data_IF_080231879427
#
_entry.id   IF_080231879427
#
_cell.length_a   1.000
_cell.length_b   1.000
_cell.length_c   1.000
_cell.angle_alpha   90.00
_cell.angle_beta   90.00
_cell.angle_gamma   90.00
#
_symmetry.space_group_name_H-M   'P 1'
#
loop_
_entity.id
_entity.type
_entity.pdbx_description
1 polymer ?
#
# COMPACT_ATOMS: atom_id res chain seq x y z
N UNK A 1 2.54 50.32 18.19
CA UNK A 1 2.44 49.57 17.53
C UNK A 1 2.40 48.00 17.50
N UNK A 2 1.24 47.54 17.94
CA UNK A 2 0.80 46.02 18.08
C UNK A 2 1.47 45.24 17.48
N UNK A 3 2.05 44.44 18.27
CA UNK A 3 2.34 42.78 17.32
C UNK A 3 1.85 41.68 18.90
N UNK A 4 1.45 40.82 18.80
CA UNK A 4 0.77 39.80 19.22
C UNK A 4 1.47 38.63 19.39
N UNK A 5 1.71 38.37 21.13
CA UNK A 5 2.02 36.80 21.38
C UNK A 5 0.97 36.09 21.42
N UNK A 6 0.72 35.04 20.79
CA UNK A 6 -0.13 33.78 21.31
C UNK A 6 0.18 32.69 22.59
N UNK A 7 -0.20 33.11 23.51
CA UNK A 7 -0.23 32.18 24.39
C UNK A 7 -0.21 30.44 23.88
N UNK A 8 0.57 29.66 23.88
CA UNK A 8 0.62 28.03 23.81
C UNK A 8 0.28 27.36 24.79
N UNK A 9 -1.15 27.93 24.75
CA UNK A 9 -2.39 26.66 26.07
C UNK A 9 -2.50 25.58 24.96
N UNK A 10 -1.69 24.51 25.16
CA UNK A 10 -1.63 23.15 24.94
C UNK A 10 -2.84 23.07 25.63
N UNK A 11 -4.41 22.48 24.24
CA UNK A 11 -5.42 22.27 25.04
C UNK A 11 -5.08 20.75 25.21
N UNK A 12 -6.22 20.44 26.57
CA UNK A 12 -6.12 19.47 27.45
C UNK A 12 -6.27 17.96 26.39
N UNK A 13 -5.65 17.25 26.21
CA UNK A 13 -5.47 16.19 25.33
C UNK A 13 -7.04 15.09 25.41
N UNK A 14 -7.82 15.30 26.66
CA UNK A 14 -9.10 14.91 27.28
C UNK A 14 -9.84 15.04 25.65
N UNK A 15 -9.55 16.69 25.25
CA UNK A 15 -10.79 17.45 24.16
C UNK A 15 -11.15 16.21 23.28
N UNK A 16 -9.54 15.60 22.98
CA UNK A 16 -9.65 14.80 21.76
C UNK A 16 -9.95 13.44 21.82
N UNK A 17 -10.30 12.73 22.89
CA UNK A 17 -10.87 11.70 23.02
C UNK A 17 -12.23 11.19 22.37
N UNK A 18 -12.84 12.30 22.54
CA UNK A 18 -14.68 12.19 21.83
C UNK A 18 -14.26 12.34 20.08
N UNK A 19 -13.40 13.27 19.70
CA UNK A 19 -13.08 13.62 18.33
C UNK A 19 -12.70 12.49 17.29
N UNK A 20 -11.50 11.66 18.46
CA UNK A 20 -10.83 10.50 17.68
C UNK A 20 -11.65 9.66 17.84
N UNK A 21 -12.73 9.27 18.73
CA UNK A 21 -13.87 8.05 18.87
C UNK A 21 -14.80 8.68 17.52
N UNK A 22 -15.17 9.12 17.03
CA UNK A 22 -16.43 10.29 16.26
C UNK A 22 -15.48 9.91 15.12
N UNK A 23 -14.23 10.30 14.60
CA UNK A 23 -13.18 9.53 13.82
C UNK A 23 -13.19 8.26 13.02
N UNK A 24 -12.45 7.65 13.99
CA UNK A 24 -12.84 5.83 14.35
C UNK A 24 -14.06 5.95 13.85
N UNK A 25 -15.31 5.85 14.26
CA UNK A 25 -16.48 5.51 14.29
C UNK A 25 -16.88 5.72 12.77
N UNK A 26 -16.66 7.21 11.94
CA UNK A 26 -16.67 7.56 10.44
C UNK A 26 -15.86 6.40 9.67
N UNK A 27 -14.68 6.12 10.33
CA UNK A 27 -13.89 5.23 9.36
C UNK A 27 -14.83 3.68 9.92
N UNK A 28 -15.30 3.51 10.40
CA UNK A 28 -15.54 1.62 10.08
C UNK A 28 -16.69 2.04 9.67
N UNK A 29 -17.07 2.99 9.62
CA UNK A 29 -18.71 3.06 8.79
C UNK A 29 -18.47 3.12 7.05
N UNK A 30 -17.45 3.77 6.69
CA UNK A 30 -16.77 3.99 5.15
C UNK A 30 -16.42 2.60 5.05
N UNK A 31 -15.59 1.77 5.65
CA UNK A 31 -15.43 0.54 5.54
C UNK A 31 -16.12 -0.36 5.46
N UNK A 32 -17.36 -0.50 5.92
CA UNK A 32 -18.69 -1.05 5.96
C UNK A 32 -19.26 -0.82 4.63
N UNK A 33 -19.63 0.39 4.13
CA UNK A 33 -19.96 0.92 3.46
C UNK A 33 -19.30 0.37 1.91
N UNK A 34 -18.06 0.41 2.02
CA UNK A 34 -16.80 0.07 0.75
C UNK A 34 -16.76 -1.01 0.66
N UNK A 35 -17.15 -2.01 2.21
CA UNK A 35 -17.79 -3.76 1.45
C UNK A 35 -19.32 -3.96 0.98
N UNK A 36 -19.55 -3.20 1.37
CA UNK A 36 -20.67 -3.44 0.61
C UNK A 36 -21.35 -2.72 -0.80
N UNK A 37 -20.27 -1.64 -1.21
CA UNK A 37 -20.03 -1.39 -2.73
C UNK A 37 -19.15 -2.17 -3.21
N UNK A 38 -18.78 -2.72 -2.85
CA UNK A 38 -17.69 -4.07 -3.49
C UNK A 38 -18.07 -5.75 -2.97
N UNK A 39 -18.91 -6.22 -4.02
CA UNK A 39 -19.15 -7.66 -3.27
C UNK A 39 -18.32 -8.25 -4.54
N UNK A 40 -17.68 -7.87 -5.10
CA UNK A 40 -16.85 -8.00 -5.84
C UNK A 40 -15.55 -9.15 -5.47
N UNK A 41 -15.17 -8.50 -4.15
CA UNK A 41 -13.92 -9.13 -3.92
C UNK A 41 -14.22 -10.28 -2.83
N UNK A 42 -15.16 -11.24 -3.07
CA UNK A 42 -15.99 -12.51 -2.35
C UNK A 42 -15.66 -13.46 -3.18
N UNK A 43 -15.97 -12.79 -4.73
CA UNK A 43 -15.68 -13.48 -6.10
C UNK A 43 -15.11 -13.79 -6.47
N UNK A 44 -14.22 -14.07 -6.10
CA UNK A 44 -12.20 -14.25 -6.25
C UNK A 44 -12.47 -16.08 -6.04
N UNK A 45 -12.62 -16.60 -5.11
CA UNK A 45 -12.65 -18.11 -4.56
C UNK A 45 -13.61 -18.86 -5.00
N UNK A 46 -14.41 -18.49 -5.36
CA UNK A 46 -16.04 -18.83 -5.57
C UNK A 46 -16.02 -19.15 -7.03
N UNK A 47 -15.72 -18.08 -7.71
CA UNK A 47 -15.38 -18.09 -9.22
C UNK A 47 -14.44 -19.02 -9.90
N UNK A 48 -13.19 -19.15 -9.05
CA UNK A 48 -12.29 -20.49 -9.30
C UNK A 48 -13.09 -21.68 -9.52
N UNK A 49 -13.58 -22.12 -8.34
CA UNK A 49 -14.42 -23.65 -8.18
C UNK A 49 -15.81 -23.62 -8.85
N UNK A 50 -16.21 -22.30 -9.48
CA UNK A 50 -17.15 -22.49 -10.50
C UNK A 50 -16.49 -22.51 -11.80
N UNK A 51 -16.02 -21.92 -12.59
CA UNK A 51 -14.82 -22.66 -13.48
C UNK A 51 -14.48 -23.57 -13.69
N UNK A 52 -13.80 -24.31 -12.28
CA UNK A 52 -13.75 -25.85 -12.79
C UNK A 52 -14.67 -26.75 -12.49
N UNK A 53 -16.36 -26.58 -12.01
CA UNK A 53 -17.36 -27.18 -12.34
C UNK A 53 -18.16 -27.21 -13.27
N UNK A 54 -18.10 -25.73 -13.86
CA UNK A 54 -18.26 -25.80 -15.81
C UNK A 54 -17.67 -26.39 -16.64
N UNK A 55 -16.31 -26.38 -15.88
CA UNK A 55 -15.52 -27.06 -17.27
C UNK A 55 -15.78 -28.91 -17.29
N UNK A 56 -15.49 -29.84 -15.99
CA UNK A 56 -16.27 -30.88 -15.65
C UNK A 56 -17.49 -31.27 -16.01
N UNK A 57 -18.60 -30.00 -16.10
CA UNK A 57 -19.76 -30.65 -16.80
C UNK A 57 -20.25 -30.90 -18.37
N UNK A 58 -19.21 -29.51 -19.09
CA UNK A 58 -19.15 -29.95 -20.26
C UNK A 58 -18.38 -30.53 -21.29
N UNK A 59 -17.63 -31.62 -19.92
CA UNK A 59 -16.64 -32.95 -20.26
C UNK A 59 -17.71 -34.04 -20.32
N UNK A 60 -18.82 -33.94 -19.11
CA UNK A 60 -19.55 -35.17 -19.10
C UNK A 60 -20.48 -35.14 -20.08
N UNK A 61 -20.99 -34.07 -20.68
CA UNK A 61 -22.30 -33.97 -21.78
C UNK A 61 -21.80 -33.88 -23.37
N UNK A 62 -20.68 -34.49 -23.34
CA UNK A 62 -19.87 -34.74 -24.96
C UNK A 62 -19.83 -35.91 -25.57
N UNK A 63 -20.21 -37.19 -24.64
CA UNK A 63 -20.18 -38.40 -25.12
C UNK A 63 -21.36 -39.45 -25.18
N UNK A 64 -22.50 -38.39 -25.17
CA UNK A 64 -23.78 -39.40 -25.84
C UNK A 64 -24.55 -38.54 -27.16
N UNK A 65 -24.18 -39.43 -28.23
CA UNK A 65 -25.43 -39.14 -29.34
C UNK A 65 -25.13 -38.73 -30.54
N UNK A 66 -23.92 -39.51 -31.22
CA UNK A 66 -24.79 -39.97 -32.80
C UNK A 66 -23.82 -40.74 -33.82
N UNK A 67 -24.33 -42.13 -33.24
CA UNK A 67 -24.34 -42.85 -34.19
C UNK A 67 -25.31 -42.80 -35.16
N UNK A 68 -25.15 -42.49 -36.54
CA UNK A 68 -25.43 -42.50 -37.63
C UNK A 68 -25.10 -43.23 -38.90
N UNK A 69 -25.56 -44.35 -38.79
CA UNK A 69 -25.14 -45.57 -39.75
C UNK A 69 -25.82 -45.25 -41.21
N UNK A 70 -25.12 -44.01 -41.96
CA UNK A 70 -25.44 -43.98 -43.69
C UNK A 70 -24.91 -44.65 -44.40
N UNK A 71 -24.94 -46.72 -44.44
CA UNK A 71 -24.90 -46.82 -45.54
C UNK A 71 -25.43 -46.54 -46.72
N UNK A 72 -24.98 -46.32 -47.62
CA UNK A 72 -25.63 -46.58 -49.28
C UNK A 72 -24.42 -46.47 -50.22
N UNK A 73 -24.11 -47.90 -50.28
CA UNK A 73 -23.46 -48.36 -51.48
C UNK A 73 -24.25 -48.34 -52.68
N UNK A 74 -24.01 -47.66 -53.49
CA UNK A 74 -24.40 -47.79 -54.62
C UNK A 74 -23.04 -47.67 -55.92
N UNK A 75 -22.55 -48.80 -56.21
CA UNK A 75 -22.10 -49.38 -57.13
C UNK A 75 -22.75 -48.32 -58.54
N UNK A 76 -20.98 -47.55 -59.43
CA UNK A 76 -21.06 -47.25 -60.27
C UNK A 76 -19.66 -47.72 -61.40
N UNK A 77 -18.89 -48.78 -61.62
CA UNK A 77 -18.23 -48.51 -62.28
C UNK A 77 -18.36 -47.84 -63.92
N UNK A 78 -16.99 -46.85 -64.12
CA UNK A 78 -17.69 -47.00 -65.44
C UNK A 78 -16.05 -46.19 -66.07
N UNK A 79 -14.99 -46.62 -65.99
CA UNK A 79 -14.02 -46.40 -66.88
C UNK A 79 -14.38 -46.86 -68.77
N UNK A 80 -13.99 -46.43 -68.96
CA UNK A 80 -13.31 -46.28 -70.48
C UNK A 80 -15.05 -46.19 -71.48
N UNK A 81 -15.33 -45.24 -72.13
CA UNK A 81 -15.82 -45.78 -73.64
C UNK A 81 -16.20 -44.19 -74.48
N UNK A 82 -15.00 -44.49 -75.68
CA UNK A 82 -15.05 -43.07 -76.58
C UNK A 82 -16.87 -42.69 -76.82
N UNK A 83 -16.53 -41.56 -76.64
CA UNK A 83 -18.10 -40.92 -76.60
C UNK A 83 -18.38 -40.56 -78.07
N UNK A 84 -18.96 -41.55 -78.89
CA UNK A 84 -20.09 -41.43 -80.17
C UNK A 84 -20.71 -41.14 -79.80
N UNK A 85 -20.66 -39.50 -80.05
CA UNK A 85 -22.08 -38.47 -79.56
C UNK A 85 -23.10 -38.54 -80.53
N UNK A 86 -24.06 -39.48 -79.96
CA UNK A 86 -25.48 -39.83 -80.58
C UNK A 86 -26.57 -38.46 -79.85
N UNK A 87 -26.63 -38.06 -81.28
CA UNK A 87 -27.68 -36.85 -81.17
C UNK A 87 -28.36 -36.80 -79.90
N UNK A 88 -28.47 -35.80 -79.03
CA UNK A 88 -29.06 -36.10 -77.75
C UNK A 88 -30.48 -35.01 -78.37
N UNK A 89 -31.34 -36.06 -78.14
CA UNK A 89 -32.79 -35.57 -78.43
C UNK A 89 -32.74 -33.68 -77.60
N UNK A 90 -33.37 -33.07 -78.72
CA UNK A 90 -33.85 -31.75 -77.93
C UNK A 90 -34.08 -31.64 -76.34
N UNK A 91 -34.96 -31.94 -76.11
CA UNK A 91 -35.59 -32.29 -74.74
C UNK A 91 -34.21 -33.27 -73.39
N UNK A 92 -33.53 -33.73 -73.64
CA UNK A 92 -32.54 -34.20 -72.99
C UNK A 92 -31.25 -33.95 -73.10
N UNK A 93 -31.22 -33.35 -74.12
CA UNK A 93 -30.16 -32.05 -73.78
C UNK A 93 -30.49 -30.85 -73.02
N UNK A 94 -31.16 -30.23 -73.28
CA UNK A 94 -31.88 -29.20 -72.25
C UNK A 94 -32.00 -29.49 -71.00
N UNK A 95 -32.86 -30.83 -70.39
CA UNK A 95 -32.29 -31.16 -69.17
C UNK A 95 -31.15 -31.56 -68.70
N UNK A 96 -29.83 -31.98 -69.29
CA UNK A 96 -28.77 -31.69 -69.16
C UNK A 96 -28.15 -31.08 -68.46
N UNK A 97 -28.42 -29.58 -69.82
CA UNK A 97 -27.79 -28.40 -69.43
C UNK A 97 -28.49 -27.57 -68.17
N UNK A 98 -29.59 -28.05 -67.91
CA UNK A 98 -30.58 -27.46 -66.69
C UNK A 98 -29.88 -27.94 -65.42
N UNK A 99 -29.15 -28.81 -65.40
CA UNK A 99 -28.46 -30.25 -64.54
C UNK A 99 -27.60 -29.93 -64.17
N UNK A 100 -26.44 -29.29 -65.11
CA UNK A 100 -25.16 -28.52 -65.51
C UNK A 100 -24.94 -27.10 -64.25
N UNK A 101 -26.12 -26.70 -64.77
CA UNK A 101 -26.28 -25.47 -64.28
C UNK A 101 -26.48 -25.29 -63.23
N UNK A 102 -27.54 -26.20 -62.58
CA UNK A 102 -27.79 -26.48 -61.19
C UNK A 102 -26.56 -27.13 -60.33
N UNK A 103 -25.59 -27.66 -60.96
CA UNK A 103 -24.59 -28.28 -60.33
C UNK A 103 -23.54 -27.10 -60.33
N UNK A 104 -23.70 -26.26 -61.13
CA UNK A 104 -22.53 -24.72 -60.68
C UNK A 104 -23.27 -24.23 -60.05
N UNK A 105 -24.32 -24.09 -59.70
CA UNK A 105 -24.89 -22.59 -58.93
C UNK A 105 -24.74 -23.62 -57.14
N UNK A 106 -24.13 -24.58 -57.36
CA UNK A 106 -24.35 -25.39 -55.59
C UNK A 106 -22.97 -25.19 -55.99
N UNK A 107 -22.14 -25.57 -56.53
CA UNK A 107 -20.59 -25.66 -56.09
C UNK A 107 -19.96 -23.91 -56.42
N UNK A 108 -20.60 -22.76 -56.86
CA UNK A 108 -20.69 -21.45 -56.52
C UNK A 108 -21.03 -20.98 -54.87
N UNK A 109 -22.03 -21.62 -54.25
CA UNK A 109 -22.69 -21.58 -53.03
C UNK A 109 -21.75 -22.21 -52.13
N UNK A 110 -21.36 -23.38 -52.64
CA UNK A 110 -20.05 -24.27 -51.55
C UNK A 110 -19.08 -23.12 -51.52
N UNK A 111 -18.15 -23.01 -52.66
CA UNK A 111 -17.22 -22.03 -52.43
C UNK A 111 -17.61 -21.01 -51.05
N UNK A 112 -18.40 -20.17 -51.35
CA UNK A 112 -19.14 -18.79 -50.78
C UNK A 112 -19.55 -19.57 -49.26
N UNK A 113 -19.26 -20.29 -48.73
CA UNK A 113 -19.49 -20.80 -47.55
C UNK A 113 -18.07 -21.29 -47.18
N UNK A 114 -17.52 -21.91 -48.09
CA UNK A 114 -15.90 -22.02 -47.57
C UNK A 114 -14.56 -20.78 -47.75
N UNK A 115 -15.31 -19.73 -48.60
CA UNK A 115 -14.65 -18.51 -48.16
C UNK A 115 -14.80 -17.66 -46.57
N UNK A 116 -16.20 -18.04 -46.26
CA UNK A 116 -16.59 -17.45 -45.18
C UNK A 116 -16.02 -18.30 -43.90
N UNK A 117 -16.26 -19.88 -44.13
CA UNK A 117 -15.80 -20.81 -42.77
C UNK A 117 -13.66 -20.01 -42.50
N UNK A 118 -13.18 -20.15 -43.88
CA UNK A 118 -11.93 -19.89 -43.82
C UNK A 118 -11.67 -18.40 -43.15
N UNK A 119 -12.49 -17.74 -43.65
CA UNK A 119 -12.50 -15.74 -42.71
C UNK A 119 -12.98 -16.07 -41.05
N UNK A 120 -13.88 -16.55 -41.08
CA UNK A 120 -14.27 -17.16 -39.85
C UNK A 120 -12.80 -17.87 -38.56
N UNK A 121 -12.76 -18.75 -39.00
CA UNK A 121 -11.11 -19.08 -38.75
C UNK A 121 -10.42 -18.40 -38.43
N UNK A 122 -9.69 -17.59 -39.46
CA UNK A 122 -8.82 -16.78 -39.48
C UNK A 122 -8.74 -15.51 -38.59
N UNK A 123 -10.56 -15.35 -37.91
CA UNK A 123 -10.86 -14.37 -37.19
C UNK A 123 -10.68 -14.62 -35.67
N UNK A 124 -11.14 -16.20 -35.72
CA UNK A 124 -10.92 -17.10 -34.12
C UNK A 124 -9.39 -16.91 -33.85
N UNK A 125 -8.64 -17.54 -34.61
CA UNK A 125 -7.35 -17.38 -34.61
C UNK A 125 -6.56 -16.66 -33.82
N UNK A 126 -7.12 -15.34 -34.87
CA UNK A 126 -6.20 -14.10 -34.50
C UNK A 126 -6.39 -13.25 -32.92
N UNK A 127 -8.03 -13.43 -32.55
CA UNK A 127 -8.94 -13.42 -31.48
C UNK A 127 -8.23 -14.41 -30.15
N UNK A 128 -7.95 -15.57 -30.52
CA UNK A 128 -7.11 -16.70 -29.70
C UNK A 128 -5.79 -16.13 -29.20
N UNK A 129 -4.93 -15.67 -30.56
CA UNK A 129 -3.53 -15.29 -30.53
C UNK A 129 -3.58 -13.81 -29.32
N UNK A 130 -4.63 -13.12 -29.60
CA UNK A 130 -4.26 -11.25 -29.13
C UNK A 130 -4.90 -11.85 -27.77
N UNK A 131 -5.47 -12.33 -27.23
CA UNK A 131 -6.36 -13.18 -25.63
C UNK A 131 -5.24 -13.59 -25.26
N UNK A 132 -4.30 -15.06 -26.01
CA UNK A 132 -3.08 -15.23 -25.46
C UNK A 132 -1.87 -14.44 -24.84
N UNK A 133 -1.63 -13.32 -26.09
CA UNK A 133 -0.44 -12.30 -26.22
C UNK A 133 -0.98 -11.29 -25.09
N UNK A 134 -2.14 -11.10 -24.90
CA UNK A 134 -2.24 -9.93 -24.13
C UNK A 134 -2.56 -10.48 -22.17
N UNK A 135 -2.64 -12.00 -21.94
CA UNK A 135 -2.69 -12.44 -20.59
C UNK A 135 -1.30 -12.54 -20.52
N UNK A 136 0.07 -13.18 -21.18
CA UNK A 136 1.26 -12.69 -20.83
C UNK A 136 1.85 -11.29 -20.79
N UNK A 137 1.27 -10.37 -21.10
CA UNK A 137 2.22 -8.93 -21.17
C UNK A 137 1.03 -8.49 -19.76
N UNK A 138 0.43 -9.21 -19.69
CA UNK A 138 -0.70 -8.79 -18.18
C UNK A 138 0.53 -9.38 -16.65
N UNK A 139 0.80 -10.92 -17.23
CA UNK A 139 1.89 -11.68 -15.98
C UNK A 139 2.90 -11.03 -15.90
N UNK A 140 3.38 -10.13 -17.21
CA UNK A 140 4.91 -10.33 -17.06
C UNK A 140 5.02 -8.41 -16.73
N UNK A 141 3.62 -7.99 -16.76
CA UNK A 141 3.66 -6.61 -16.22
C UNK A 141 3.51 -6.62 -14.60
N UNK A 142 2.88 -7.75 -14.51
CA UNK A 142 2.12 -7.82 -12.61
C UNK A 142 3.91 -8.17 -12.30
N UNK A 143 4.73 -9.03 -12.48
CA UNK A 143 6.20 -9.84 -11.85
C UNK A 143 7.11 -8.77 -11.88
N UNK A 144 6.74 -7.42 -13.45
CA UNK A 144 7.90 -7.00 -13.07
C UNK A 144 7.47 -5.59 -12.04
N UNK A 145 6.18 -5.44 -11.79
CA UNK A 145 5.32 -4.56 -10.74
C UNK A 145 6.34 -5.36 -8.86
N UNK A 146 5.96 -6.48 -8.99
CA UNK A 146 6.53 -7.36 -7.57
C UNK A 146 7.70 -7.25 -7.45
N UNK A 147 8.53 -7.38 -8.37
CA UNK A 147 9.88 -7.53 -8.52
C UNK A 147 10.42 -5.76 -7.74
N UNK A 148 9.79 -4.87 -8.32
CA UNK A 148 10.59 -3.43 -8.15
C UNK A 148 9.38 -3.03 -6.80
N UNK A 149 8.39 -3.79 -6.46
CA UNK A 149 7.77 -3.71 -4.98
C UNK A 149 8.94 -3.83 -3.96
N UNK A 150 9.13 -5.49 -4.38
CA UNK A 150 10.23 -6.04 -3.43
C UNK A 150 11.49 -5.53 -3.14
N UNK A 151 12.24 -5.16 -4.42
CA UNK A 151 13.25 -4.25 -4.29
C UNK A 151 13.36 -3.28 -3.52
N UNK A 152 12.28 -2.01 -3.71
CA UNK A 152 11.98 -1.17 -2.96
C UNK A 152 11.56 -1.43 -1.30
N UNK A 153 10.66 -2.34 -0.80
CA UNK A 153 10.47 -2.65 0.27
C UNK A 153 12.11 -3.04 0.76
N UNK A 154 12.76 -4.36 0.76
CA UNK A 154 14.10 -4.49 0.90
C UNK A 154 15.06 -3.24 0.96
N UNK A 155 14.94 -2.33 -0.05
CA UNK A 155 15.65 -0.98 0.17
C UNK A 155 15.33 0.23 1.74
N UNK A 156 14.04 0.18 1.43
CA UNK A 156 13.47 1.00 2.39
C UNK A 156 13.46 0.32 4.12
N UNK A 157 13.47 -1.14 4.00
CA UNK A 157 13.77 -1.84 5.38
C UNK A 157 14.79 -2.19 6.31
N UNK A 158 15.97 -1.68 5.15
CA UNK A 158 17.55 -2.01 5.31
C UNK A 158 17.84 -0.42 5.71
N UNK A 159 17.21 0.90 5.29
CA UNK A 159 17.06 2.03 5.70
C UNK A 159 16.90 2.25 7.11
N UNK A 160 15.46 1.96 7.34
CA UNK A 160 14.73 1.69 8.07
C UNK A 160 15.68 0.93 9.58
N UNK A 161 16.46 0.03 9.49
CA UNK A 161 17.12 -0.78 10.22
C UNK A 161 18.47 0.34 10.55
N UNK A 162 18.86 1.15 9.91
CA UNK A 162 19.78 1.69 9.72
C UNK A 162 19.61 3.01 10.68
N UNK A 163 18.27 3.69 10.50
CA UNK A 163 17.73 4.69 11.34
C UNK A 163 18.09 4.24 12.97
N UNK A 164 17.08 3.02 13.18
CA UNK A 164 17.00 2.49 14.21
C UNK A 164 18.38 2.77 15.26
N UNK A 165 19.13 1.45 14.45
CA UNK A 165 20.55 1.26 15.02
C UNK A 165 21.31 2.66 15.48
N UNK A 166 20.71 3.43 14.98
CA UNK A 166 21.83 4.85 14.93
C UNK A 166 21.08 5.29 16.59
N UNK A 167 19.61 5.51 16.06
CA UNK A 167 18.66 5.74 17.07
C UNK A 167 19.04 5.13 18.53
N UNK A 168 19.09 3.89 18.63
CA UNK A 168 19.47 2.66 19.57
C UNK A 168 21.34 3.30 20.34
N UNK A 169 22.10 3.04 19.58
CA UNK A 169 23.13 3.95 19.49
C UNK A 169 23.08 5.63 20.09
N UNK A 170 22.95 6.27 19.86
CA UNK A 170 22.40 7.46 20.46
C UNK A 170 21.91 7.42 21.68
N UNK A 171 20.86 6.82 21.99
CA UNK A 171 20.04 6.84 23.20
C UNK A 171 20.56 6.24 24.63
N UNK A 172 21.52 4.99 24.05
CA UNK A 172 22.72 4.32 24.74
C UNK A 172 24.15 5.17 24.99
N UNK A 173 24.66 5.89 23.98
CA UNK A 173 25.38 7.41 24.49
C UNK A 173 25.10 8.40 25.62
N UNK A 174 23.77 8.76 25.21
CA UNK A 174 22.84 9.74 25.89
C UNK A 174 22.49 9.26 27.31
N UNK A 175 22.56 7.66 27.74
CA UNK A 175 22.59 7.29 28.86
C UNK A 175 23.73 6.94 29.65
N UNK A 176 24.67 6.14 29.05
CA UNK A 176 25.94 6.29 29.66
C UNK A 176 26.61 7.52 30.23
N UNK A 177 26.38 8.98 29.03
CA UNK A 177 26.83 10.04 29.51
C UNK A 177 25.71 10.71 30.40
N UNK A 178 24.73 10.14 30.56
CA UNK A 178 23.83 10.75 31.69
C UNK A 178 24.45 10.14 33.71
N UNK A 179 24.68 8.89 33.63
CA UNK A 179 25.04 7.67 34.71
C UNK A 179 26.14 8.17 34.56
N UNK A 180 27.53 8.71 34.31
CA UNK A 180 28.66 9.58 34.21
C UNK A 180 28.38 10.89 34.64
N UNK A 181 28.09 11.96 34.30
CA UNK A 181 27.85 12.95 34.66
C UNK A 181 26.87 13.76 35.62
N UNK A 182 25.42 12.79 35.72
CA UNK A 182 24.81 12.98 36.61
C UNK A 182 24.59 13.59 37.69
N UNK A 183 25.50 12.82 38.70
CA UNK A 183 26.23 13.35 40.07
C UNK A 183 26.97 14.53 40.07
N UNK A 184 27.82 14.64 38.96
CA UNK A 184 28.77 15.85 39.52
C UNK A 184 28.34 16.91 39.06
N UNK A 185 26.60 17.21 37.91
CA UNK A 185 25.72 18.26 37.97
C UNK A 185 25.26 18.34 39.04
N UNK A 186 24.60 17.40 39.15
CA UNK A 186 23.82 17.42 40.30
C UNK A 186 24.71 18.61 41.77
N UNK A 187 25.52 18.24 41.77
CA UNK A 187 26.82 18.33 42.82
C UNK A 187 26.70 20.25 42.69
N UNK A 188 27.14 20.40 41.41
CA UNK A 188 27.37 21.99 40.80
C UNK A 188 26.05 22.73 40.72
N UNK A 189 24.87 22.53 40.67
CA UNK A 189 23.77 22.87 40.02
C UNK A 189 23.11 23.51 41.45
N UNK A 190 23.29 22.24 42.98
CA UNK A 190 23.32 22.75 44.25
C UNK A 190 24.10 23.36 44.80
N UNK A 191 25.16 23.77 44.62
CA UNK A 191 26.17 24.67 45.11
C UNK A 191 25.70 25.90 44.47
N UNK A 192 25.78 26.19 42.88
CA UNK A 192 25.36 27.65 42.46
C UNK A 192 23.88 27.66 42.83
N UNK A 193 23.35 27.40 42.79
CA UNK A 193 22.13 27.26 42.85
C UNK A 193 21.07 28.23 41.79
N UNK A 194 21.68 28.97 40.96
CA UNK A 194 21.38 29.56 39.43
C UNK A 194 22.84 29.47 38.66
N UNK A 195 22.23 28.36 37.38
CA UNK A 195 23.52 28.05 36.80
C UNK A 195 23.08 28.51 35.22
N UNK A 196 24.17 29.30 34.44
CA UNK A 196 24.15 29.00 32.90
C UNK A 196 24.64 27.83 32.79
N UNK A 197 23.60 27.17 31.61
CA UNK A 197 23.74 25.38 31.14
C UNK A 197 25.32 26.07 30.15
N UNK A 198 25.40 27.49 29.78
CA UNK A 198 27.13 27.20 28.73
C UNK A 198 28.31 27.56 30.03
N UNK A 199 28.43 27.95 31.32
CA UNK A 199 29.36 27.78 32.12
C UNK A 199 29.39 26.68 32.73
N UNK A 200 28.34 25.86 32.98
CA UNK A 200 28.27 24.37 33.27
C UNK A 200 28.78 23.42 32.28
N UNK A 201 28.55 23.95 31.03
CA UNK A 201 28.91 23.09 29.62
C UNK A 201 30.30 23.23 29.51
N UNK A 202 31.10 24.06 29.93
CA UNK A 202 32.34 24.40 29.86
C UNK A 202 33.01 23.95 31.00
N UNK A 203 32.56 24.13 32.12
CA UNK A 203 32.91 23.14 33.38
C UNK A 203 33.06 21.46 33.26
N UNK A 204 32.10 21.16 32.56
CA UNK A 204 31.98 19.53 32.49
C UNK A 204 32.81 19.05 30.90
N UNK A 205 33.19 20.14 30.11
CA UNK A 205 33.60 19.86 28.83
C UNK A 205 32.76 19.27 27.95
N UNK A 206 31.29 19.43 27.93
CA UNK A 206 30.22 19.04 27.57
C UNK A 206 29.58 19.69 26.41
N UNK A 207 28.82 19.65 25.70
CA UNK A 207 27.77 20.52 24.57
C UNK A 207 26.73 20.94 25.61
N UNK A 208 25.98 22.06 25.48
CA UNK A 208 25.52 23.16 25.86
C UNK A 208 23.80 22.32 25.74
N UNK A 209 23.90 21.50 24.26
CA UNK A 209 22.59 20.56 24.47
C UNK A 209 22.72 19.41 25.22
N UNK A 210 24.13 18.59 25.42
CA UNK A 210 24.24 17.52 26.54
C UNK A 210 23.93 17.40 27.73
N UNK A 211 24.14 18.84 28.14
CA UNK A 211 23.83 19.47 29.64
C UNK A 211 22.34 19.73 29.90
N UNK A 212 21.47 20.09 28.75
CA UNK A 212 20.48 20.40 29.02
C UNK A 212 19.34 19.11 28.95
N UNK A 213 20.27 18.37 28.09
CA UNK A 213 19.68 16.92 28.12
C UNK A 213 19.58 15.68 29.36
N UNK A 214 21.09 16.41 30.27
CA UNK A 214 21.25 15.76 31.60
C UNK A 214 20.30 16.02 32.59
N UNK A 215 20.28 17.73 32.44
CA UNK A 215 19.28 18.55 33.49
C UNK A 215 17.69 18.38 33.17
N UNK A 216 17.15 17.81 32.21
CA UNK A 216 15.82 17.90 31.73
C UNK A 216 15.51 16.01 32.24
N UNK A 217 16.83 15.66 31.79
CA UNK A 217 16.50 13.88 32.42
C UNK A 217 16.68 13.80 34.34
N UNK A 218 17.64 14.73 34.99
CA UNK A 218 17.38 14.77 35.85
C UNK A 218 16.04 15.47 36.87
N UNK A 219 15.15 16.11 36.14
CA UNK A 219 14.01 16.65 36.68
C UNK A 219 13.15 15.70 36.58
N UNK A 220 13.45 14.91 35.68
CA UNK A 220 12.53 13.92 35.46
C UNK A 220 12.54 12.42 37.04
N UNK A 221 14.29 12.26 36.83
CA UNK A 221 13.98 11.04 37.86
C UNK A 221 14.79 11.25 39.09
N UNK A 222 14.58 12.45 39.43
CA UNK A 222 15.09 13.09 41.00
C UNK A 222 13.75 14.09 41.25
N UNK A 223 13.60 13.26 42.44
CA UNK A 223 12.23 14.43 43.27
C UNK A 223 12.55 15.95 43.40
N UNK A 224 14.11 16.17 43.90
CA UNK A 224 14.75 17.08 44.52
C UNK A 224 14.94 17.97 43.26
N UNK A 225 14.87 17.91 42.28
CA UNK A 225 14.76 18.48 41.28
C UNK A 225 13.46 18.82 40.59
N UNK A 226 12.35 18.36 41.29
CA UNK A 226 11.00 18.71 40.65
C UNK A 226 10.37 19.98 40.58
N UNK A 227 11.39 21.48 41.28
CA UNK A 227 10.78 22.15 41.71
C UNK A 227 12.23 23.30 40.76
N UNK A 228 12.67 22.94 40.34
CA UNK A 228 13.96 23.53 39.00
C UNK A 228 12.62 24.41 38.05
N UNK A 229 13.64 25.26 37.82
CA UNK A 229 12.68 26.23 36.94
C UNK A 229 13.86 26.78 35.94
N UNK A 230 13.48 26.85 34.33
CA UNK A 230 13.83 27.28 33.66
C UNK A 230 13.37 28.67 32.73
N UNK A 231 14.48 29.39 33.06
CA UNK A 231 14.20 30.81 32.88
C UNK A 231 14.83 30.84 31.34
N UNK A 232 13.85 30.69 30.32
CA UNK A 232 14.77 31.10 28.88
C UNK A 232 15.55 29.59 28.14
N UNK A 233 16.60 30.03 27.68
CA UNK A 233 16.94 28.74 26.84
C UNK A 233 18.35 28.32 27.81
N UNK A 234 18.98 29.10 28.07
CA UNK A 234 20.19 29.58 28.90
C UNK A 234 20.62 29.39 30.41
N UNK A 235 19.36 29.14 31.23
CA UNK A 235 19.31 29.33 32.61
C UNK A 235 18.78 28.60 33.36
N UNK A 236 19.09 28.39 34.17
CA UNK A 236 18.51 26.79 34.75
C UNK A 236 18.72 27.32 36.25
N UNK A 237 17.49 27.34 37.35
CA UNK A 237 17.62 27.71 38.41
C UNK A 237 17.00 26.57 39.15
N UNK A 238 17.93 25.90 40.43
CA UNK A 238 17.32 25.11 41.18
C UNK A 238 16.89 25.77 42.70
N UNK A 239 15.41 25.04 43.11
CA UNK A 239 15.00 25.71 44.21
C UNK A 239 14.15 24.17 44.77
N UNK A 240 14.50 24.60 46.10
CA UNK A 240 14.11 23.58 46.99
C UNK A 240 12.84 24.00 47.66
N UNK A 241 12.02 23.27 48.31
CA UNK A 241 10.81 23.32 49.21
C UNK A 241 10.86 24.81 50.09
N UNK A 242 12.13 24.64 50.83
CA UNK A 242 12.66 25.82 51.89
C UNK A 242 12.66 26.89 50.93
N UNK A 243 13.55 27.16 49.78
CA UNK A 243 13.71 28.53 49.32
C UNK A 243 12.45 28.71 48.61
N UNK A 244 11.64 27.81 48.03
CA UNK A 244 9.88 28.12 47.90
C UNK A 244 9.35 28.89 48.87
N UNK A 245 9.55 28.29 50.06
CA UNK A 245 8.88 28.79 51.43
C UNK A 245 9.24 30.58 51.53
N UNK A 246 10.45 30.81 51.42
CA UNK A 246 11.19 31.82 51.60
C UNK A 246 10.74 32.67 50.94
N UNK A 247 11.00 32.44 49.30
CA UNK A 247 10.24 33.26 48.54
C UNK A 247 9.24 33.10 48.51
N UNK A 248 8.32 32.95 49.55
CA UNK A 248 6.63 33.05 49.38
C UNK A 248 6.69 34.15 49.95
N UNK A 249 7.12 33.80 51.62
CA UNK A 249 7.14 34.87 52.26
C UNK A 249 7.84 36.52 52.13
N UNK A 250 8.79 36.30 50.97
CA UNK A 250 9.32 37.81 51.26
C UNK A 250 8.64 38.43 50.09
N UNK A 251 7.85 38.01 49.03
CA UNK A 251 6.99 37.86 48.14
C UNK A 251 5.43 38.75 48.66
N UNK A 252 5.27 38.08 50.09
CA UNK A 252 3.75 38.50 50.61
C UNK A 252 4.49 39.72 51.69
N UNK A 253 6.12 40.17 51.93
CA UNK A 253 6.73 41.58 52.47
C UNK A 253 7.00 42.47 51.40
N UNK A 254 7.21 41.95 50.20
CA UNK A 254 7.79 43.21 48.96
C UNK A 254 6.72 43.54 48.15
N UNK A 255 5.72 42.17 47.44
CA UNK A 255 4.86 42.62 46.40
C UNK A 255 5.46 41.94 45.14
N UNK A 256 6.78 43.08 45.08
CA UNK A 256 7.66 42.42 43.62
C UNK A 256 8.99 42.73 44.08
N UNK A 257 9.73 41.31 43.43
CA UNK A 257 11.25 40.97 43.60
C UNK A 257 11.91 40.68 42.32
N UNK A 258 13.06 41.42 41.80
CA UNK A 258 13.99 41.23 40.67
C UNK A 258 14.64 40.19 41.07
N UNK A 259 14.68 38.79 40.36
CA UNK A 259 15.34 37.69 40.54
C UNK A 259 16.57 38.08 40.73
N UNK A 260 17.71 39.14 40.52
CA UNK A 260 18.70 39.25 40.52
C UNK A 260 19.16 39.74 42.49
N UNK A 261 17.57 40.40 42.97
CA UNK A 261 17.60 40.64 44.64
C UNK A 261 17.42 39.56 45.32
N UNK A 262 16.73 38.53 44.79
CA UNK A 262 16.66 37.55 45.58
C UNK A 262 17.55 36.69 45.93
N UNK A 263 18.18 37.00 47.12
CA UNK A 263 19.54 36.25 47.86
C UNK A 263 18.57 34.75 48.18
N UNK A 264 19.08 33.97 47.27
CA UNK A 264 19.38 32.55 47.13
C UNK A 264 20.56 32.19 48.13
#
# INVERSE_FOLDING_TARGET
MTSADKEGQGMPLVVFVPIILCVVGILVLLDIRQRQRNPQYVAIDTQQQAYEQQFLQDEEDQEQDEEDEVSDDNHGEGSSSAVRVKRVGKKRGEKLRRKEEMRQYREQMDRQRDIRRAQDEIYEEEFRRKKIEQSIKRTDEMEKRKKEREKKAKAEAKEELKTQKLQEKNAKMKQSRFSKYSEKLKKLVKEKKLSNTNELAKLMGLTQEEVVDILKQLCNTNDEFKLCLWSGTDTFLFITEKDYTEFNEQFKNKGKMSIHDAIL
#
